data_IF_243769799004
#
_entry.id   IF_243769799004
#
_cell.length_a   1.000
_cell.length_b   1.000
_cell.length_c   1.000
_cell.angle_alpha   90.00
_cell.angle_beta   90.00
_cell.angle_gamma   90.00
#
_symmetry.space_group_name_H-M   'P 1'
#
loop_
_entity.id
_entity.type
_entity.pdbx_description
1 polymer ?
#
# COMPACT_ATOMS: atom_id res chain seq x y z
N UNK A 1 -6.78 -23.69 -25.33
CA UNK A 1 -6.23 -23.83 -24.08
C UNK A 1 -6.46 -22.95 -23.15
N UNK A 2 -7.50 -22.93 -21.88
CA UNK A 2 -8.09 -21.99 -21.12
C UNK A 2 -7.13 -21.51 -20.45
N UNK A 3 -7.28 -20.21 -20.21
CA UNK A 3 -6.58 -19.24 -19.12
C UNK A 3 -7.08 -19.09 -18.16
N UNK A 4 -7.51 -19.34 -16.80
CA UNK A 4 -8.11 -18.88 -15.67
C UNK A 4 -7.26 -17.78 -14.94
N UNK A 5 -7.98 -16.86 -15.38
CA UNK A 5 -7.74 -15.49 -14.60
C UNK A 5 -8.42 -15.93 -12.90
N UNK A 6 -7.48 -16.14 -12.21
CA UNK A 6 -8.19 -16.10 -10.85
C UNK A 6 -8.02 -14.57 -10.00
N UNK A 7 -8.88 -14.45 -10.10
CA UNK A 7 -9.12 -12.97 -9.69
C UNK A 7 -9.41 -13.10 -8.20
N UNK A 8 -8.73 -12.69 -7.41
CA UNK A 8 -8.25 -13.00 -5.75
C UNK A 8 -8.54 -11.76 -5.56
N UNK A 9 -9.93 -11.20 -4.81
CA UNK A 9 -10.31 -10.41 -4.10
C UNK A 9 -10.02 -10.58 -2.60
N UNK A 10 -9.42 -9.58 -2.15
CA UNK A 10 -8.53 -9.40 -1.33
C UNK A 10 -9.59 -8.49 -0.27
N UNK A 11 -10.09 -9.26 0.97
CA UNK A 11 -11.30 -8.78 1.82
C UNK A 11 -10.84 -8.71 3.38
N UNK A 12 -10.20 -7.37 4.30
CA UNK A 12 -9.80 -7.07 5.61
C UNK A 12 -10.98 -7.03 6.29
N UNK A 13 -11.26 -7.54 6.93
CA UNK A 13 -12.14 -7.46 8.22
C UNK A 13 -11.45 -7.29 9.74
N UNK A 14 -11.68 -6.29 10.16
CA UNK A 14 -10.79 -6.09 11.24
C UNK A 14 -12.00 -5.43 12.71
N UNK A 15 -12.66 -6.70 12.87
CA UNK A 15 -13.45 -6.47 14.07
C UNK A 15 -13.01 -6.03 15.50
N UNK A 16 -12.37 -5.39 15.70
CA UNK A 16 -11.75 -5.13 17.33
C UNK A 16 -13.00 -4.84 18.15
N UNK A 17 -13.23 -6.08 18.81
CA UNK A 17 -14.22 -6.54 20.22
C UNK A 17 -13.02 -6.42 21.46
N UNK A 18 -12.82 -5.53 22.09
CA UNK A 18 -11.94 -6.18 23.79
C UNK A 18 -12.81 -6.84 24.54
N UNK A 19 -12.14 -7.47 24.73
CA UNK A 19 -12.90 -8.33 26.24
C UNK A 19 -12.56 -7.44 27.91
N UNK A 20 -13.62 -7.66 28.13
CA UNK A 20 -13.92 -7.03 29.75
C UNK A 20 -13.07 -8.28 30.87
N UNK A 21 -12.42 -8.31 31.74
CA UNK A 21 -12.03 -9.16 32.57
C UNK A 21 -12.26 -8.34 33.83
N UNK A 22 -13.39 -9.28 34.25
CA UNK A 22 -13.73 -8.54 35.82
C UNK A 22 -13.31 -8.83 36.65
N UNK A 23 -12.43 -7.49 37.36
CA UNK A 23 -11.54 -7.35 38.91
C UNK A 23 -11.99 -6.06 39.20
N UNK A 24 -12.90 -6.13 40.59
CA UNK A 24 -13.12 -5.53 41.56
C UNK A 24 -12.52 -4.71 41.58
N UNK A 25 -11.71 -3.22 41.37
CA UNK A 25 -11.13 -2.21 42.74
C UNK A 25 -12.25 -0.54 42.86
N UNK A 26 -12.89 -0.06 43.79
CA UNK A 26 -13.54 0.61 43.77
C UNK A 26 -12.73 1.79 43.62
N UNK A 27 -12.98 2.92 42.49
CA UNK A 27 -12.36 4.17 42.34
C UNK A 27 -14.36 4.99 41.76
N UNK A 28 -14.45 6.40 42.93
CA UNK A 28 -15.95 6.46 43.43
C UNK A 28 -16.26 7.66 41.79
N UNK A 29 -16.91 7.77 42.29
CA UNK A 29 -17.94 8.75 41.31
C UNK A 29 -17.29 9.76 41.25
N UNK A 30 -17.51 10.62 39.86
CA UNK A 30 -17.62 11.91 39.85
C UNK A 30 -17.89 12.45 38.07
N UNK A 31 -19.13 12.75 37.51
CA UNK A 31 -19.26 13.58 36.53
C UNK A 31 -19.95 12.87 35.27
N UNK A 32 -21.22 12.43 34.93
CA UNK A 32 -21.44 12.52 33.35
C UNK A 32 -21.21 14.09 33.12
N UNK A 33 -20.27 14.07 31.97
CA UNK A 33 -20.30 15.40 31.05
C UNK A 33 -19.84 15.30 29.51
N UNK A 34 -21.12 15.20 28.84
CA UNK A 34 -21.07 15.16 27.12
C UNK A 34 -20.48 16.31 26.73
N UNK A 35 -19.04 15.85 26.80
CA UNK A 35 -18.17 16.88 25.87
C UNK A 35 -18.41 16.15 24.42
N UNK A 36 -19.12 16.71 23.42
CA UNK A 36 -18.87 16.52 22.08
C UNK A 36 -17.39 17.12 22.05
N UNK A 37 -15.90 15.76 22.02
CA UNK A 37 -15.31 16.87 21.61
C UNK A 37 -15.30 17.55 20.15
N UNK A 38 -15.40 18.90 19.95
CA UNK A 38 -15.30 19.56 18.53
C UNK A 38 -14.21 19.84 18.11
N UNK A 39 -13.42 19.07 16.76
CA UNK A 39 -12.95 18.79 15.77
C UNK A 39 -12.08 19.98 15.50
N UNK A 40 -11.06 20.64 15.18
CA UNK A 40 -10.63 21.54 14.90
C UNK A 40 -10.52 21.09 13.90
N UNK A 41 -10.98 21.26 12.50
CA UNK A 41 -10.55 20.55 11.17
C UNK A 41 -9.42 21.09 10.55
N UNK A 42 -8.60 20.61 9.90
CA UNK A 42 -7.01 21.38 9.25
C UNK A 42 -7.53 22.45 8.13
N UNK A 43 -6.72 22.98 8.02
CA UNK A 43 -6.66 24.03 6.28
C UNK A 43 -6.75 23.22 5.41
N UNK A 44 -7.89 23.73 4.79
CA UNK A 44 -8.06 23.48 3.21
C UNK A 44 -9.50 24.18 2.58
N UNK A 45 -9.65 23.53 1.34
CA UNK A 45 -10.65 24.02 0.56
C UNK A 45 -11.50 22.86 -0.53
N UNK A 46 -12.33 23.39 -0.66
CA UNK A 46 -12.91 22.37 -1.94
C UNK A 46 -12.63 22.99 -2.90
N UNK A 47 -12.26 21.99 -4.16
CA UNK A 47 -12.05 22.13 -5.49
C UNK A 47 -12.80 21.27 -6.24
N UNK A 48 -12.47 21.73 -7.65
CA UNK A 48 -13.09 20.66 -8.64
C UNK A 48 -11.40 20.85 -9.85
N UNK A 49 -11.45 19.78 -10.51
CA UNK A 49 -10.39 19.07 -11.23
C UNK A 49 -10.06 20.46 -12.51
N UNK A 50 -11.28 20.95 -12.83
CA UNK A 50 -11.77 21.55 -13.78
C UNK A 50 -10.96 23.24 -13.45
N UNK A 51 -10.72 23.67 -12.07
CA UNK A 51 -10.42 24.80 -11.80
C UNK A 51 -9.35 25.20 -10.90
N UNK A 52 -8.34 23.85 -11.27
CA UNK A 52 -7.14 23.46 -10.49
C UNK A 52 -6.58 23.49 -11.33
N UNK A 53 -4.94 24.02 -11.21
CA UNK A 53 -3.93 24.27 -12.01
C UNK A 53 -3.19 22.79 -12.13
N UNK A 54 -3.40 22.11 -11.36
CA UNK A 54 -2.71 20.76 -11.63
C UNK A 54 -3.74 19.73 -11.72
N UNK A 55 -4.86 19.99 -11.91
CA UNK A 55 -6.36 19.18 -12.42
C UNK A 55 -6.36 17.81 -12.14
N UNK A 56 -6.12 17.95 -10.48
CA UNK A 56 -5.96 16.42 -9.95
C UNK A 56 -7.46 15.69 -10.14
N UNK A 57 -7.51 14.45 -10.52
CA UNK A 57 -8.50 13.96 -10.15
C UNK A 57 -8.48 12.36 -9.67
N UNK A 58 -9.12 11.84 -9.20
CA UNK A 58 -9.10 10.43 -8.79
C UNK A 58 -8.90 9.30 -9.89
N UNK A 59 -8.01 8.93 -9.72
CA UNK A 59 -7.50 7.73 -11.39
C UNK A 59 -8.87 7.04 -11.49
N UNK A 60 -8.68 6.97 -12.78
CA UNK A 60 -10.01 6.22 -13.47
C UNK A 60 -10.41 4.69 -13.50
N UNK A 61 -9.55 3.73 -13.24
CA UNK A 61 -9.69 2.44 -12.61
C UNK A 61 -8.54 1.83 -12.35
N UNK A 62 -7.77 2.06 -11.11
CA UNK A 62 -6.94 1.66 -10.94
C UNK A 62 -6.53 0.53 -9.84
N UNK A 63 -5.75 -0.32 -10.18
CA UNK A 63 -5.21 -1.02 -8.84
C UNK A 63 -4.89 -0.64 -7.69
N UNK A 64 -3.87 0.01 -7.73
CA UNK A 64 -3.82 0.87 -6.53
C UNK A 64 -4.82 1.32 -5.67
N UNK A 65 -6.13 1.47 -5.46
CA UNK A 65 -7.40 1.39 -4.67
C UNK A 65 -7.71 0.65 -4.00
N UNK A 66 -6.98 -0.75 -3.74
CA UNK A 66 -7.30 -1.64 -3.14
C UNK A 66 -8.70 -2.01 -3.20
N UNK A 67 -9.51 -2.72 -2.65
CA UNK A 67 -10.75 -3.29 -2.47
C UNK A 67 -11.50 -2.59 -2.49
N UNK A 68 -11.86 -1.31 -2.07
CA UNK A 68 -13.33 -0.91 -1.62
C UNK A 68 -12.86 1.00 -2.29
N UNK A 69 -11.77 1.18 -2.70
CA UNK A 69 -11.61 3.10 -2.95
C UNK A 69 -11.97 2.52 -5.02
N UNK A 70 -12.29 2.04 -5.63
CA UNK A 70 -13.07 2.23 -6.90
C UNK A 70 -14.17 3.08 -6.85
N UNK A 71 -14.61 2.89 -5.89
CA UNK A 71 -16.20 3.70 -5.82
C UNK A 71 -15.60 5.69 -6.02
N UNK A 72 -14.42 5.88 -5.96
CA UNK A 72 -13.91 7.50 -6.24
C UNK A 72 -13.45 7.59 -7.29
N UNK A 73 -13.11 6.62 -8.38
CA UNK A 73 -12.65 6.74 -9.34
C UNK A 73 -12.95 7.86 -10.37
N UNK A 74 -12.27 8.98 -10.90
CA UNK A 74 -12.97 9.74 -11.74
C UNK A 74 -13.47 11.14 -10.61
N UNK A 75 -13.64 10.68 -9.45
CA UNK A 75 -14.33 12.25 -9.23
C UNK A 75 -13.17 13.52 -9.40
N UNK A 76 -13.89 14.20 -9.95
CA UNK A 76 -13.17 15.81 -9.48
C UNK A 76 -13.87 16.98 -8.89
N UNK A 77 -14.20 15.99 -7.52
CA UNK A 77 -14.96 17.20 -6.60
C UNK A 77 -14.08 17.07 -5.01
N UNK A 78 -13.35 17.48 -4.98
CA UNK A 78 -12.31 17.17 -3.50
C UNK A 78 -11.96 18.42 -2.73
N UNK A 79 -11.57 17.59 -1.37
CA UNK A 79 -11.14 18.66 -0.56
C UNK A 79 -9.44 18.32 -0.62
N UNK A 80 -8.79 19.55 -0.75
CA UNK A 80 -7.44 19.92 -0.28
C UNK A 80 -7.00 20.32 0.71
N UNK A 81 -5.86 19.70 1.09
CA UNK A 81 -5.20 20.33 2.72
C UNK A 81 -3.91 20.36 2.23
N UNK A 82 -2.43 20.34 3.44
CA UNK A 82 -1.35 20.63 2.61
C UNK A 82 -0.84 19.89 1.83
N UNK A 83 -1.06 18.19 2.67
CA UNK A 83 -0.23 17.42 2.28
C UNK A 83 -1.53 15.78 1.56
N UNK A 84 -2.93 16.55 2.07
CA UNK A 84 -3.71 15.20 1.59
C UNK A 84 -4.77 16.17 0.28
N UNK A 85 -5.49 14.95 -0.33
CA UNK A 85 -6.90 15.18 -0.84
C UNK A 85 -7.69 14.19 -0.87
N UNK A 86 -8.80 14.55 -0.14
CA UNK A 86 -10.30 13.72 -0.20
C UNK A 86 -10.86 13.39 -0.90
N UNK A 87 -11.21 12.75 -1.66
CA UNK A 87 -12.34 11.84 -2.65
C UNK A 87 -13.49 11.34 -1.99
N UNK A 88 -15.07 13.08 -2.10
CA UNK A 88 -16.37 12.16 -1.47
C UNK A 88 -17.34 11.41 -2.31
N UNK A 89 -17.22 12.35 -3.52
CA UNK A 89 -18.33 11.83 -4.45
C UNK A 89 -19.26 13.04 -4.47
N UNK A 90 -19.70 13.69 -5.16
CA UNK A 90 -20.71 14.87 -5.16
C UNK A 90 -21.64 14.40 -4.47
N UNK A 91 -22.34 15.16 -3.04
CA UNK A 91 -23.31 14.69 -2.69
C UNK A 91 -22.82 14.02 -1.31
N UNK A 92 -21.86 13.72 -0.68
CA UNK A 92 -21.21 14.24 0.49
C UNK A 92 -21.26 15.08 1.10
N UNK A 93 -21.16 14.81 2.77
CA UNK A 93 -21.25 15.94 3.53
C UNK A 93 -19.29 16.51 4.05
N UNK A 94 -19.07 17.75 3.17
CA UNK A 94 -18.12 18.79 3.13
C UNK A 94 -17.27 18.28 4.68
N UNK A 95 -17.93 18.24 5.92
CA UNK A 95 -17.49 17.92 6.73
C UNK A 95 -16.94 16.39 7.43
N UNK A 96 -17.34 15.66 6.34
CA UNK A 96 -16.73 14.14 6.28
C UNK A 96 -15.13 14.46 5.69
N UNK A 97 -15.15 14.90 4.80
CA UNK A 97 -13.98 15.33 3.77
C UNK A 97 -13.04 15.85 4.59
N UNK A 98 -13.18 16.81 5.57
CA UNK A 98 -12.64 17.63 6.62
C UNK A 98 -12.28 16.96 7.69
N UNK A 99 -12.71 16.45 7.84
CA UNK A 99 -12.90 15.36 9.15
C UNK A 99 -11.58 14.30 8.70
N UNK A 100 -11.52 13.35 7.32
CA UNK A 100 -10.58 12.57 7.36
C UNK A 100 -9.48 12.95 6.94
N UNK A 101 -9.25 14.53 6.52
CA UNK A 101 -8.13 15.12 6.01
C UNK A 101 -7.46 15.40 7.40
N UNK A 102 -8.16 15.86 8.37
CA UNK A 102 -7.67 16.19 9.87
C UNK A 102 -7.13 14.81 10.34
N UNK A 103 -8.04 13.47 10.06
CA UNK A 103 -6.96 12.33 10.70
C UNK A 103 -6.00 12.09 10.13
N UNK A 104 -5.92 12.22 8.70
CA UNK A 104 -4.33 11.90 7.77
C UNK A 104 -3.29 13.18 8.34
N UNK A 105 -3.79 13.86 7.93
CA UNK A 105 -2.40 15.18 8.62
C UNK A 105 -2.09 15.26 9.68
N UNK A 106 -3.18 14.88 10.90
CA UNK A 106 -2.48 14.70 12.12
C UNK A 106 -1.55 13.31 12.81
N UNK A 107 -1.58 12.45 11.49
CA UNK A 107 -1.05 11.47 11.74
C UNK A 107 0.25 10.96 10.97
N UNK A 108 0.24 11.69 9.79
CA UNK A 108 1.22 11.28 8.50
C UNK A 108 2.93 12.12 8.86
N UNK A 109 3.18 12.51 9.85
CA UNK A 109 4.20 12.86 10.81
C UNK A 109 4.83 11.57 11.50
N UNK A 110 3.32 11.23 12.53
CA UNK A 110 3.78 10.16 13.52
C UNK A 110 4.04 8.88 12.40
N UNK A 111 3.67 9.04 10.92
CA UNK A 111 3.69 7.43 10.88
C UNK A 111 5.07 6.99 9.55
N UNK A 112 5.46 8.42 9.48
CA UNK A 112 7.29 8.70 9.30
C UNK A 112 7.91 8.78 9.88
N UNK A 113 7.51 9.19 11.12
CA UNK A 113 8.56 9.40 12.27
C UNK A 113 8.47 7.55 13.01
N UNK A 114 7.41 7.09 12.85
CA UNK A 114 7.18 5.71 13.29
C UNK A 114 8.00 4.45 12.55
N UNK A 115 8.48 4.80 11.20
CA UNK A 115 8.76 4.07 10.28
C UNK A 115 10.45 4.50 9.51
N UNK A 116 10.74 5.48 10.53
CA UNK A 116 11.65 5.79 10.07
C UNK A 116 12.34 6.26 8.49
N UNK A 117 11.08 6.78 7.47
CA UNK A 117 10.69 7.34 6.45
C UNK A 117 10.74 8.83 6.73
N UNK A 118 11.80 9.70 5.77
CA UNK A 118 11.43 10.86 5.98
C UNK A 118 10.20 10.84 4.61
N UNK A 119 9.34 12.35 4.70
CA UNK A 119 8.49 12.93 4.11
C UNK A 119 9.42 13.11 2.36
N UNK A 120 10.54 13.14 2.12
CA UNK A 120 10.71 13.04 0.57
C UNK A 120 11.53 12.13 0.30
N UNK A 121 11.69 11.23 0.95
CA UNK A 121 12.16 9.11 0.98
C UNK A 121 10.75 9.04 0.51
N UNK A 122 9.70 9.33 0.78
CA UNK A 122 8.69 8.95 0.34
C UNK A 122 8.00 9.35 -0.75
N UNK A 123 8.18 10.58 -0.53
CA UNK A 123 7.80 11.23 -2.03
C UNK A 123 8.61 10.96 -3.13
N UNK A 124 9.70 10.50 -3.20
CA UNK A 124 10.50 9.76 -4.09
C UNK A 124 10.07 8.57 -4.70
N UNK A 125 9.96 7.51 -3.27
CA UNK A 125 9.48 6.41 -3.78
C UNK A 125 8.42 6.30 -4.70
N UNK A 126 7.17 7.11 -4.31
CA UNK A 126 6.26 7.19 -4.88
C UNK A 126 6.77 7.21 -6.78
N UNK A 127 5.87 6.28 -7.56
CA UNK A 127 6.21 6.18 -9.17
C UNK A 127 5.52 7.67 -9.43
N UNK A 128 5.40 7.98 -10.98
CA UNK A 128 4.88 9.11 -11.57
C UNK A 128 3.64 8.45 -11.87
N UNK A 129 3.93 7.72 -12.50
CA UNK A 129 2.24 6.75 -12.69
C UNK A 129 1.85 5.93 -12.39
N UNK A 130 0.42 5.76 -12.39
CA UNK A 130 -0.46 4.75 -11.58
C UNK A 130 -0.16 3.26 -12.07
N UNK A 131 -0.26 2.29 -11.21
CA UNK A 131 0.44 1.14 -11.52
C UNK A 131 -0.26 0.51 -12.35
N UNK A 132 -1.19 0.76 -13.22
CA UNK A 132 -1.84 0.30 -14.32
C UNK A 132 -0.97 0.82 -15.32
N UNK A 133 -0.65 2.29 -15.70
CA UNK A 133 0.05 2.93 -16.96
C UNK A 133 1.91 2.46 -16.34
N UNK A 134 2.04 1.79 -15.67
CA UNK A 134 3.35 1.54 -15.18
C UNK A 134 3.56 -0.11 -15.98
N UNK A 135 2.60 -0.88 -15.46
CA UNK A 135 2.40 -1.90 -15.62
C UNK A 135 2.28 -2.19 -17.27
N UNK A 136 1.90 -1.66 -18.16
CA UNK A 136 1.65 -1.74 -19.58
C UNK A 136 3.05 -1.25 -19.92
N UNK A 137 4.01 -0.45 -19.33
CA UNK A 137 4.81 0.44 -19.66
C UNK A 137 6.09 -1.09 -19.50
N UNK A 138 5.70 -1.67 -18.31
CA UNK A 138 7.31 -2.65 -18.29
C UNK A 138 6.44 -4.17 -18.78
N UNK A 139 5.63 -4.59 -19.35
CA UNK A 139 5.12 -5.27 -20.07
C UNK A 139 5.88 -5.09 -21.63
N UNK A 140 5.62 -4.00 -21.98
CA UNK A 140 5.79 -3.63 -23.41
C UNK A 140 7.10 -3.96 -23.76
N UNK A 141 7.96 -3.18 -22.52
CA UNK A 141 9.33 -3.15 -22.19
C UNK A 141 9.83 -4.60 -22.16
N UNK A 142 9.03 -5.92 -21.23
CA UNK A 142 9.86 -7.03 -21.18
C UNK A 142 9.17 -7.86 -22.65
N UNK A 143 7.78 -8.45 -23.23
CA UNK A 143 7.58 -8.59 -24.62
C UNK A 143 7.99 -8.36 -25.43
N UNK A 144 8.02 -7.05 -25.60
CA UNK A 144 8.39 -5.95 -27.03
C UNK A 144 6.86 -6.43 -27.51
N UNK A 145 6.93 -5.64 -28.31
CA UNK A 145 5.28 -4.52 -29.48
C UNK A 145 5.86 -4.92 -31.05
N UNK A 146 4.31 -5.41 -31.32
CA UNK A 146 4.47 -5.27 -32.93
C UNK A 146 3.84 -3.68 -33.36
N UNK A 147 4.45 -3.13 -34.73
CA UNK A 147 3.69 -1.96 -34.69
C UNK A 147 2.40 -2.20 -36.17
N UNK A 148 1.64 -0.71 -36.52
CA UNK A 148 0.60 -1.51 -37.57
C UNK A 148 1.22 -2.22 -38.72
N UNK A 149 2.40 -2.58 -38.91
CA UNK A 149 2.87 -3.08 -40.15
C UNK A 149 2.89 -4.39 -39.77
N UNK A 150 3.28 -4.77 -38.76
CA UNK A 150 3.72 -6.53 -38.15
C UNK A 150 5.06 -5.74 -37.72
N UNK A 151 6.14 -5.29 -37.45
CA UNK A 151 7.46 -5.14 -37.28
C UNK A 151 7.23 -5.29 -36.23
N UNK A 152 8.51 -6.10 -35.60
CA UNK A 152 8.42 -6.54 -33.60
C UNK A 152 9.44 -5.69 -33.69
N UNK A 153 9.39 -5.34 -32.36
CA UNK A 153 10.29 -4.29 -31.59
C UNK A 153 10.63 -4.67 -29.86
N UNK A 154 12.01 -4.81 -29.16
CA UNK A 154 11.60 -4.40 -28.05
C UNK A 154 12.35 -3.43 -27.29
N UNK A 155 12.89 -3.54 -25.96
CA UNK A 155 13.61 -2.20 -24.98
C UNK A 155 14.69 -1.91 -25.50
N UNK A 156 15.58 -2.71 -26.77
CA UNK A 156 16.43 -2.18 -27.38
C UNK A 156 16.20 -1.02 -28.67
N UNK A 157 15.19 -1.30 -29.35
CA UNK A 157 14.47 -0.44 -30.38
C UNK A 157 14.43 0.82 -29.88
N UNK A 158 14.54 1.29 -28.33
CA UNK A 158 14.61 2.57 -27.87
C UNK A 158 15.28 3.25 -27.85
N UNK A 159 15.46 4.73 -27.95
CA UNK A 159 16.19 5.58 -27.66
C UNK A 159 17.17 5.65 -26.02
N UNK A 160 16.81 5.04 -25.43
CA UNK A 160 16.65 5.07 -23.84
C UNK A 160 18.62 4.24 -23.50
N UNK A 161 19.10 4.85 -22.12
CA UNK A 161 20.30 4.24 -21.72
C UNK A 161 19.52 3.41 -20.72
N UNK A 162 19.50 1.61 -21.27
CA UNK A 162 19.16 0.86 -20.06
C UNK A 162 20.50 0.24 -19.27
N UNK A 163 20.68 -0.25 -18.58
CA UNK A 163 21.76 -0.74 -17.85
C UNK A 163 22.22 -2.39 -18.05
N UNK A 164 20.89 -3.01 -18.75
CA UNK A 164 21.51 -4.55 -19.83
C UNK A 164 21.66 -3.98 -21.29
N UNK A 165 22.86 -5.24 -21.60
CA UNK A 165 23.29 -5.31 -22.90
C UNK A 165 22.57 -6.52 -23.87
N UNK A 166 22.76 -6.08 -25.08
CA UNK A 166 21.88 -6.46 -26.15
C UNK A 166 21.80 -8.38 -25.89
N UNK A 167 22.75 -8.56 -25.52
CA UNK A 167 23.61 -9.89 -24.91
C UNK A 167 22.84 -10.66 -24.04
N UNK A 168 22.43 -9.98 -22.84
CA UNK A 168 22.08 -10.23 -21.84
C UNK A 168 20.42 -10.44 -22.35
N UNK A 169 19.74 -9.37 -22.70
CA UNK A 169 18.29 -9.38 -22.64
C UNK A 169 18.07 -10.49 -23.98
N UNK A 170 18.87 -10.85 -25.34
CA UNK A 170 18.40 -11.98 -25.95
C UNK A 170 18.35 -13.47 -25.49
N UNK A 171 19.74 -13.50 -24.66
CA UNK A 171 19.54 -14.65 -23.66
C UNK A 171 18.56 -15.18 -22.51
N UNK A 172 17.98 -13.88 -22.00
CA UNK A 172 17.33 -14.40 -21.03
C UNK A 172 15.42 -14.75 -20.95
N UNK A 173 15.04 -15.44 -20.41
CA UNK A 173 13.41 -15.86 -20.72
C UNK A 173 13.27 -15.22 -19.49
N UNK A 174 11.81 -14.54 -20.47
CA UNK A 174 10.29 -14.19 -20.06
C UNK A 174 10.56 -13.46 -18.53
N UNK A 175 10.15 -14.20 -17.76
CA UNK A 175 10.52 -13.99 -16.21
C UNK A 175 11.96 -12.71 -15.63
N UNK A 176 12.93 -13.49 -16.69
CA UNK A 176 14.46 -12.71 -16.27
C UNK A 176 14.20 -11.55 -16.49
N UNK A 177 13.74 -11.40 -17.90
CA UNK A 177 13.10 -9.74 -18.46
C UNK A 177 12.16 -8.95 -18.06
N UNK A 178 11.35 -9.58 -17.11
CA UNK A 178 10.29 -8.88 -16.76
C UNK A 178 11.04 -8.48 -14.96
N UNK A 179 12.14 -9.21 -14.49
CA UNK A 179 12.70 -8.76 -13.65
C UNK A 179 13.69 -7.78 -13.37
N UNK A 180 14.57 -7.60 -14.50
CA UNK A 180 15.41 -6.67 -14.71
C UNK A 180 14.57 -5.15 -15.33
N UNK A 181 13.50 -5.57 -16.19
CA UNK A 181 12.38 -4.24 -16.41
C UNK A 181 12.13 -3.85 -15.38
N UNK A 182 11.49 -4.27 -14.58
CA UNK A 182 10.96 -4.02 -13.10
C UNK A 182 12.08 -3.05 -12.65
N UNK A 183 13.66 -4.09 -12.11
CA UNK A 183 14.03 -3.35 -11.11
C UNK A 183 14.93 -2.01 -11.76
N UNK A 184 14.75 -2.03 -13.31
CA UNK A 184 15.40 -0.57 -13.91
C UNK A 184 14.28 0.43 -13.75
N UNK A 185 12.85 0.15 -13.75
CA UNK A 185 11.99 1.08 -13.66
C UNK A 185 11.85 1.52 -12.05
N UNK A 186 11.93 0.93 -11.16
CA UNK A 186 12.06 1.27 -9.27
C UNK A 186 13.73 2.34 -9.59
N UNK A 187 14.76 2.26 -10.54
CA UNK A 187 15.65 2.73 -10.51
C UNK A 187 15.36 4.10 -11.16
N UNK A 188 14.56 4.42 -12.03
CA UNK A 188 14.32 5.46 -12.37
C UNK A 188 13.56 6.47 -11.90
N UNK A 189 13.88 7.94 -11.83
CA UNK A 189 13.43 8.84 -10.81
C UNK A 189 11.93 9.53 -11.88
N UNK A 190 11.39 10.46 -11.33
CA UNK A 190 9.62 10.53 -12.03
C UNK A 190 10.01 11.29 -12.83
N UNK A 191 11.21 12.02 -13.47
CA UNK A 191 11.35 12.62 -14.74
C UNK A 191 12.06 11.51 -15.66
N UNK A 192 12.53 10.72 -15.23
CA UNK A 192 12.96 9.72 -16.18
C UNK A 192 11.77 8.94 -16.27
N UNK A 193 10.94 8.63 -15.39
CA UNK A 193 9.49 7.34 -15.70
C UNK A 193 8.50 8.36 -16.74
N UNK A 194 8.45 9.69 -16.12
CA UNK A 194 7.89 10.56 -17.23
C UNK A 194 8.16 10.44 -18.43
N UNK A 195 9.31 10.66 -19.26
CA UNK A 195 10.12 10.66 -20.19
C UNK A 195 10.25 9.39 -21.00
N UNK A 196 9.98 8.22 -20.60
CA UNK A 196 9.89 6.98 -20.72
C UNK A 196 8.41 6.46 -21.11
N UNK A 197 7.64 6.83 -20.71
CA UNK A 197 5.99 7.12 -21.56
C UNK A 197 6.08 7.93 -22.07
N UNK A 198 6.57 9.32 -22.41
CA UNK A 198 6.72 9.83 -23.47
C UNK A 198 7.38 9.25 -24.57
N UNK A 199 8.22 8.43 -24.38
CA UNK A 199 8.75 7.75 -25.79
C UNK A 199 7.94 6.16 -26.34
N UNK A 200 7.13 6.07 -25.39
CA UNK A 200 6.10 4.73 -25.90
C UNK A 200 5.34 5.45 -26.06
N UNK A 201 4.38 6.50 -25.94
CA UNK A 201 3.55 7.86 -26.49
C UNK A 201 4.03 7.65 -27.85
N UNK A 202 5.05 7.70 -28.00
CA UNK A 202 5.32 8.36 -29.49
C UNK A 202 5.85 6.99 -30.99
N UNK A 203 6.27 6.05 -29.90
CA UNK A 203 6.40 4.71 -30.60
C UNK A 203 5.31 3.84 -31.35
N UNK A 204 4.42 4.39 -30.27
CA UNK A 204 3.30 3.00 -30.57
C UNK A 204 2.06 3.50 -31.30
N UNK A 205 2.01 3.12 -32.34
CA UNK A 205 0.48 2.73 -33.01
C UNK A 205 -0.49 1.85 -32.11
N UNK A 206 -0.04 1.30 -31.35
CA UNK A 206 -0.56 1.03 -29.83
C UNK A 206 -1.14 2.10 -29.30
N UNK A 207 -2.21 2.59 -29.38
CA UNK A 207 -2.15 3.57 -28.31
C UNK A 207 -2.76 2.74 -26.68
N UNK A 208 -1.65 3.22 -25.97
CA UNK A 208 -1.62 3.36 -24.33
C UNK A 208 -3.01 4.54 -24.61
N UNK A 209 -3.92 4.18 -24.59
CA UNK A 209 -5.36 5.37 -24.41
C UNK A 209 -5.33 5.79 -23.51
N UNK A 210 -4.82 5.50 -22.66
CA UNK A 210 -4.13 5.88 -20.86
C UNK A 210 -3.11 6.98 -21.12
N UNK A 211 -2.51 7.06 -21.73
CA UNK A 211 -1.23 8.08 -22.29
C UNK A 211 -1.70 9.48 -22.93
N UNK A 212 -2.75 9.04 -23.57
CA UNK A 212 -3.02 9.83 -24.94
C UNK A 212 -4.37 10.73 -24.43
N UNK A 213 -4.95 10.81 -23.17
CA UNK A 213 -6.40 11.20 -22.84
C UNK A 213 -5.19 12.97 -22.03
N UNK A 214 -5.39 13.66 -22.51
CA UNK A 214 -5.33 15.09 -21.93
C UNK A 214 -5.17 15.48 -20.23
N UNK A 215 -5.35 14.06 -19.74
CA UNK A 215 -5.62 14.64 -18.10
C UNK A 215 -4.91 13.93 -17.19
N UNK A 216 -4.67 14.18 -16.43
CA UNK A 216 -4.06 13.89 -14.83
C UNK A 216 -4.31 12.69 -14.45
N UNK A 217 -5.35 11.99 -15.04
CA UNK A 217 -6.42 10.83 -14.16
C UNK A 217 -5.17 9.39 -14.32
N UNK A 218 -3.80 9.49 -14.62
CA UNK A 218 -3.31 8.43 -14.83
C UNK A 218 -1.88 8.75 -14.15
N UNK A 219 -1.55 10.00 -13.56
CA UNK A 219 -0.20 9.97 -12.54
C UNK A 219 -0.68 10.17 -11.27
N UNK A 220 0.30 9.74 -10.62
CA UNK A 220 0.20 9.60 -9.32
C UNK A 220 -0.12 10.98 -8.27
N UNK A 221 -1.70 11.41 -7.76
CA UNK A 221 -1.22 12.32 -6.91
C UNK A 221 -0.17 12.61 -6.68
N UNK A 222 0.38 14.00 -6.20
CA UNK A 222 1.24 14.17 -5.34
C UNK A 222 1.24 13.64 -3.48
N UNK A 223 0.02 13.73 -3.73
CA UNK A 223 -0.18 14.12 -2.14
C UNK A 223 -0.95 12.93 -1.92
N UNK A 224 -0.87 12.45 -0.40
CA UNK A 224 -1.93 11.55 -0.10
C UNK A 224 -3.18 11.42 -0.78
N UNK A 225 -3.67 10.23 -1.19
CA UNK A 225 -5.31 10.31 -1.72
C UNK A 225 -5.92 9.32 -0.88
N UNK A 226 -6.83 10.12 -0.07
CA UNK A 226 -8.02 9.78 0.43
C UNK A 226 -9.59 9.48 0.08
N UNK A 227 -9.98 8.41 -0.64
CA UNK A 227 -11.18 7.95 -0.79
C UNK A 227 -12.06 7.75 0.23
N UNK A 228 -13.49 8.18 0.29
CA UNK A 228 -14.39 8.25 1.20
C UNK A 228 -15.56 6.71 0.47
N UNK A 229 -15.41 5.68 1.15
CA UNK A 229 -15.93 4.97 0.33
C UNK A 229 -17.68 4.03 1.29
N UNK A 230 -18.53 4.30 0.59
CA UNK A 230 -19.65 3.30 0.64
C UNK A 230 -19.73 1.68 1.32
N UNK A 231 -18.38 0.91 0.19
CA UNK A 231 -17.83 -0.15 0.74
C UNK A 231 -17.49 -0.12 2.41
N UNK A 232 -16.78 0.76 2.96
CA UNK A 232 -15.98 0.58 4.18
C UNK A 232 -17.61 0.80 5.29
N UNK A 233 -17.02 0.33 6.67
CA UNK A 233 -18.07 0.52 7.37
C UNK A 233 -17.38 0.34 8.81
N UNK A 234 -17.89 0.06 10.00
CA UNK A 234 -17.17 -0.04 11.67
C UNK A 234 -16.27 -1.12 11.70
N UNK A 235 -16.46 -1.74 10.73
CA UNK A 235 -15.38 -2.93 11.43
C UNK A 235 -14.22 -2.57 9.77
N UNK A 236 -14.69 -2.53 8.85
CA UNK A 236 -13.64 -1.85 7.64
C UNK A 236 -14.07 -0.70 7.95
N UNK A 237 -13.01 -0.27 8.86
CA UNK A 237 -13.00 1.39 8.81
C UNK A 237 -12.01 2.33 7.54
N UNK A 238 -10.96 1.36 7.75
CA UNK A 238 -9.77 1.82 6.72
C UNK A 238 -9.43 0.38 5.83
N UNK A 239 -8.75 1.16 5.18
CA UNK A 239 -7.54 0.37 3.84
C UNK A 239 -6.59 1.27 3.16
N UNK A 240 -5.24 0.51 4.01
CA UNK A 240 -4.25 1.76 3.24
C UNK A 240 -3.94 0.96 2.16
N UNK A 241 -3.46 2.21 1.19
CA UNK A 241 -3.13 1.68 -0.55
C UNK A 241 -2.10 2.40 -0.91
N UNK A 242 -2.07 2.29 -2.26
CA UNK A 242 -0.52 2.68 -3.16
C UNK A 242 -1.11 4.17 -3.06
N UNK A 243 -2.37 4.80 -3.50
CA UNK A 243 -2.88 6.15 -3.46
C UNK A 243 -2.57 6.82 -2.10
N UNK A 244 -2.75 6.33 -1.25
CA UNK A 244 -3.45 6.92 0.06
C UNK A 244 -4.12 5.80 1.29
N UNK A 245 -5.28 5.83 1.32
CA UNK A 245 -6.20 5.05 2.21
C UNK A 245 -7.94 5.30 1.51
N UNK A 246 -8.23 4.10 1.76
CA UNK A 246 -10.17 4.31 1.43
C UNK A 246 -10.59 4.48 3.05
N UNK A 247 -11.49 5.28 3.33
CA UNK A 247 -12.52 5.30 4.82
C UNK A 247 -13.25 5.31 4.53
N UNK A 248 -14.12 4.51 5.62
CA UNK A 248 -16.07 5.51 5.95
C UNK A 248 -16.40 6.61 6.05
N UNK A 249 -16.99 7.22 5.46
CA UNK A 249 -18.24 8.17 5.82
C UNK A 249 -18.23 8.25 7.47
N UNK A 250 -17.66 9.11 7.90
CA UNK A 250 -17.66 9.63 9.61
C UNK A 250 -19.06 9.38 9.85
N UNK A 251 -19.86 10.60 8.90
CA UNK A 251 -21.47 10.75 9.01
C UNK A 251 -22.49 9.29 9.32
N UNK A 252 -22.09 8.35 8.89
CA UNK A 252 -22.40 7.38 8.29
C UNK A 252 -21.89 6.26 9.27
N UNK A 253 -20.56 5.84 9.14
CA UNK A 253 -20.01 4.87 10.46
C UNK A 253 -19.00 5.63 11.28
N UNK A 254 -19.42 5.35 12.46
CA UNK A 254 -18.34 5.67 13.31
C UNK A 254 -17.61 4.66 13.97
N UNK A 255 -16.52 4.20 14.45
CA UNK A 255 -15.78 2.64 14.90
C UNK A 255 -16.22 3.03 16.62
N UNK A 256 -17.33 2.10 16.79
CA UNK A 256 -17.36 1.59 18.04
C UNK A 256 -16.06 1.98 19.51
N UNK A 257 -15.28 2.04 19.17
CA UNK A 257 -14.06 2.41 20.39
C UNK A 257 -13.58 3.50 20.46
N UNK A 258 -14.17 4.36 19.49
CA UNK A 258 -13.58 5.82 18.92
C UNK A 258 -12.07 6.16 18.85
N UNK A 259 -11.52 4.75 18.04
CA UNK A 259 -9.87 4.78 17.73
C UNK A 259 -9.65 5.09 16.35
N UNK A 260 -10.55 5.63 15.35
CA UNK A 260 -10.14 6.42 14.18
C UNK A 260 -8.94 6.81 14.17
N UNK A 261 -8.10 7.68 15.02
CA UNK A 261 -7.04 7.74 14.67
C UNK A 261 -5.83 6.96 14.67
N UNK A 262 -6.23 5.91 15.31
CA UNK A 262 -5.27 4.88 15.47
C UNK A 262 -5.45 4.05 13.95
N UNK A 263 -6.72 3.69 13.73
CA UNK A 263 -6.90 2.76 12.79
C UNK A 263 -6.17 3.93 11.24
N UNK A 264 -6.21 5.10 11.35
CA UNK A 264 -5.62 6.10 10.37
C UNK A 264 -4.10 5.87 10.11
N UNK A 265 -3.57 6.15 11.56
CA UNK A 265 -1.88 5.22 11.42
C UNK A 265 -1.52 4.31 11.44
N UNK A 266 -2.50 3.30 11.09
CA UNK A 266 -2.46 1.75 10.86
C UNK A 266 -2.25 1.68 9.77
N UNK A 267 -3.18 2.27 8.93
CA UNK A 267 -3.58 2.35 6.84
C UNK A 267 -2.42 3.27 6.77
N UNK A 268 -1.88 4.22 6.99
CA UNK A 268 -0.73 5.03 6.53
C UNK A 268 0.69 4.27 6.88
N UNK A 269 0.97 3.38 7.76
CA UNK A 269 1.88 2.34 7.65
C UNK A 269 1.69 1.79 6.40
N UNK A 270 0.36 1.50 5.67
CA UNK A 270 0.42 0.63 4.96
C UNK A 270 0.74 1.28 3.85
N UNK A 271 0.16 2.52 3.59
CA UNK A 271 0.66 3.46 2.48
C UNK A 271 1.65 3.23 2.45
N UNK A 272 2.77 3.42 3.64
CA UNK A 272 4.67 3.75 3.70
C UNK A 272 5.13 2.11 2.95
N UNK A 273 4.57 1.44 3.54
CA UNK A 273 5.08 -0.26 3.08
C UNK A 273 4.88 -0.74 1.68
N UNK A 274 3.64 -0.30 1.31
CA UNK A 274 3.07 -0.43 -0.26
C UNK A 274 3.85 0.66 -1.40
N UNK A 275 4.59 1.95 -1.10
CA UNK A 275 5.13 3.18 -1.89
C UNK A 275 6.65 2.37 -1.97
N UNK A 276 7.24 2.26 -0.42
CA UNK A 276 8.28 1.99 -0.08
C UNK A 276 8.77 0.62 -0.72
N UNK A 277 8.36 -0.47 -0.76
CA UNK A 277 8.74 -1.62 -0.87
C UNK A 277 7.83 -2.53 -2.01
N UNK A 278 6.68 -1.93 -2.71
CA UNK A 278 6.29 -2.55 -3.84
C UNK A 278 5.52 -1.54 -4.34
N UNK A 279 5.62 -0.59 -5.44
CA UNK A 279 4.94 0.51 -6.22
C UNK A 279 3.96 -0.06 -7.11
N UNK A 280 4.18 -1.39 -7.54
CA UNK A 280 3.80 -2.21 -8.92
C UNK A 280 3.09 -3.16 -8.02
N UNK A 281 3.26 -3.92 -7.33
CA UNK A 281 2.42 -5.31 -6.69
C UNK A 281 1.78 -4.66 -5.62
N UNK A 282 0.42 -5.23 -5.12
CA UNK A 282 -0.24 -5.23 -3.45
C UNK A 282 0.54 -5.70 -2.70
N UNK A 283 1.10 -5.20 -1.48
CA UNK A 283 1.95 -5.47 -0.56
C UNK A 283 2.04 -7.31 -0.09
N UNK A 284 0.52 -7.42 0.05
CA UNK A 284 0.38 -8.86 -0.17
C UNK A 284 1.15 -10.32 -1.12
N UNK A 285 1.57 -9.60 -1.81
CA UNK A 285 2.67 -10.74 -2.73
C UNK A 285 4.02 -10.29 -2.63
N UNK A 286 4.34 -9.25 -2.18
CA UNK A 286 5.66 -9.32 -1.27
C UNK A 286 6.12 -8.81 -0.20
N UNK A 287 5.33 -8.55 0.85
CA UNK A 287 5.25 -9.05 2.35
C UNK A 287 4.27 -9.86 2.83
N UNK A 288 5.64 -10.92 4.04
CA UNK A 288 4.49 -12.08 4.38
C UNK A 288 3.03 -11.04 5.38
N UNK A 289 1.95 -11.68 5.45
CA UNK A 289 0.71 -10.99 5.94
C UNK A 289 1.19 -11.07 7.90
N UNK A 290 1.75 -11.78 8.06
CA UNK A 290 2.40 -11.43 9.67
C UNK A 290 2.87 -10.44 9.63
N UNK A 291 4.01 -9.92 9.11
CA UNK A 291 4.66 -8.99 8.41
C UNK A 291 4.73 -7.41 8.45
N UNK A 292 3.57 -7.38 7.39
CA UNK A 292 2.91 -6.28 6.89
C UNK A 292 1.91 -5.99 8.28
N UNK A 293 1.17 -6.72 8.85
CA UNK A 293 0.08 -6.39 9.77
C UNK A 293 0.16 -6.16 10.85
N UNK A 294 1.79 -7.04 11.05
CA UNK A 294 2.36 -6.87 12.87
C UNK A 294 3.26 -5.66 12.82
N UNK A 295 3.64 -4.53 12.18
CA UNK A 295 4.42 -3.85 11.75
C UNK A 295 3.19 -2.40 11.68
N UNK A 296 2.35 -2.88 11.56
CA UNK A 296 1.50 -1.77 11.26
C UNK A 296 0.05 -1.64 12.49
N UNK A 297 0.51 -2.81 13.42
CA UNK A 297 -0.65 -2.75 14.41
C UNK A 297 -0.22 -2.25 15.54
N UNK A 298 2.04 -2.70 15.53
CA UNK A 298 2.85 -2.50 16.35
C UNK A 298 2.78 -1.18 16.86
N UNK A 299 3.62 -0.38 15.52
CA UNK A 299 3.64 1.35 15.34
C UNK A 299 2.48 1.93 15.53
N UNK A 300 1.17 1.81 15.46
CA UNK A 300 -0.11 2.42 15.82
C UNK A 300 -0.52 2.06 16.87
N UNK A 301 0.37 1.45 17.63
CA UNK A 301 -0.24 1.37 19.07
C UNK A 301 -1.38 0.79 19.34
N UNK A 302 -1.53 -0.16 18.65
CA UNK A 302 -2.88 -1.70 18.90
C UNK A 302 -2.39 -2.32 19.72
N UNK A 303 -3.15 -3.03 20.28
CA UNK A 303 -3.27 -4.21 21.29
C UNK A 303 -2.15 -5.35 20.81
N UNK A 304 -1.40 -5.53 21.52
CA UNK A 304 0.09 -6.49 21.54
C UNK A 304 -0.36 -7.34 22.19
N UNK A 305 -0.50 -8.86 22.17
CA UNK A 305 -0.81 -10.22 22.46
C UNK A 305 0.55 -9.81 23.70
N UNK A 306 0.20 -10.62 25.00
CA UNK A 306 0.88 -10.47 26.37
C UNK A 306 1.64 -11.97 26.36
N UNK A 307 1.56 -12.77 25.88
CA UNK A 307 2.18 -14.29 25.59
C UNK A 307 2.26 -14.20 24.33
N UNK A 308 3.24 -16.04 23.74
CA UNK A 308 3.46 -16.46 23.03
C UNK A 308 2.52 -17.61 22.79
N UNK A 309 1.97 -18.01 23.66
CA UNK A 309 1.53 -19.66 24.42
C UNK A 309 0.44 -20.11 23.02
N UNK A 310 0.82 -21.08 22.74
CA UNK A 310 0.34 -21.99 21.80
C UNK A 310 0.18 -20.79 20.09
N UNK A 311 0.64 -19.86 19.96
CA UNK A 311 0.27 -19.20 18.77
C UNK A 311 1.72 -19.03 17.86
N UNK A 312 1.45 -19.09 16.64
CA UNK A 312 2.43 -19.07 15.55
C UNK A 312 1.64 -18.26 14.39
N UNK A 313 2.28 -16.66 14.83
CA UNK A 313 1.67 -15.28 13.77
C UNK A 313 2.65 -15.85 12.69
N UNK A 314 4.23 -15.97 12.55
CA UNK A 314 5.12 -16.16 12.26
C UNK A 314 4.69 -17.75 10.46
N UNK A 315 3.80 -18.16 10.51
CA UNK A 315 3.28 -19.46 9.97
C UNK A 315 2.63 -18.50 8.77
N UNK A 316 2.09 -17.64 9.37
CA UNK A 316 0.80 -16.66 8.70
C UNK A 316 1.21 -15.92 7.30
N UNK A 317 1.76 -16.31 6.08
CA UNK A 317 2.07 -16.14 5.28
C UNK A 317 1.38 -15.15 4.13
N UNK A 318 -0.15 -15.53 4.11
CA UNK A 318 -0.88 -14.69 3.24
C UNK A 318 -2.15 -15.05 4.10
N UNK A 319 -3.28 -14.03 3.91
CA UNK A 319 -4.21 -13.90 4.72
C UNK A 319 -5.18 -15.74 4.92
N UNK A 320 -5.22 -16.29 3.66
CA UNK A 320 -5.39 -17.87 3.72
C UNK A 320 -4.89 -18.49 4.89
N UNK A 321 -3.25 -18.42 5.29
CA UNK A 321 -2.88 -19.03 6.22
C UNK A 321 -3.42 -18.45 7.98
N UNK A 322 -3.87 -17.38 7.98
CA UNK A 322 -4.52 -16.58 8.94
C UNK A 322 -5.92 -18.01 9.69
N UNK A 323 -6.98 -17.97 8.04
CA UNK A 323 -8.07 -18.87 9.14
C UNK A 323 -7.57 -20.31 9.43
N UNK A 324 -5.81 -20.85 9.09
CA UNK A 324 -5.85 -22.13 9.58
C UNK A 324 -4.53 -22.28 10.67
N UNK A 325 -4.54 -20.80 11.24
CA UNK A 325 -3.39 -20.82 12.42
C UNK A 325 -4.40 -19.77 13.33
N UNK A 326 -5.36 -18.97 12.89
CA UNK A 326 -6.14 -18.55 14.63
C UNK A 326 -7.78 -18.55 13.74
N UNK A 327 -8.25 -18.67 15.11
CA UNK A 327 -9.95 -18.47 14.81
C UNK A 327 -10.60 -17.04 14.89
N UNK A 328 -9.66 -16.10 14.96
CA UNK A 328 -10.09 -14.91 14.78
C UNK A 328 -9.05 -13.79 14.71
N UNK A 329 -9.50 -12.93 13.80
CA UNK A 329 -8.16 -12.01 13.24
C UNK A 329 -8.32 -11.24 14.44
N UNK A 330 -8.85 -10.84 15.10
CA UNK A 330 -8.13 -9.77 16.07
C UNK A 330 -6.70 -10.35 17.04
N UNK A 331 -6.89 -11.66 17.28
CA UNK A 331 -6.10 -12.52 17.93
C UNK A 331 -5.35 -12.24 17.09
N UNK A 332 -5.08 -12.56 15.89
CA UNK A 332 -4.25 -13.34 15.09
C UNK A 332 -3.29 -12.22 14.76
N UNK A 333 -4.03 -10.49 14.60
CA UNK A 333 -2.79 -9.15 14.47
C UNK A 333 -2.33 -8.21 16.30
N UNK A 334 -3.27 -9.06 17.12
CA UNK A 334 -2.13 -9.50 18.58
C UNK A 334 -0.79 -9.64 18.39
N UNK A 335 -1.16 -10.66 18.03
CA UNK A 335 0.35 -12.21 18.20
C UNK A 335 1.17 -11.56 16.98
N UNK A 336 0.47 -10.79 15.46
CA UNK A 336 1.29 -10.38 14.55
C UNK A 336 2.43 -9.18 15.17
N UNK A 337 1.53 -8.16 15.47
CA UNK A 337 2.34 -6.94 16.82
C UNK A 337 3.21 -8.10 18.20
N UNK A 338 3.11 -9.02 18.33
CA UNK A 338 4.05 -9.25 19.15
C UNK A 338 5.02 -9.71 18.31
N UNK A 339 4.90 -10.74 17.54
CA UNK A 339 6.05 -11.16 16.48
C UNK A 339 7.25 -10.22 15.95
N UNK A 340 6.38 -9.25 15.44
CA UNK A 340 7.14 -7.86 14.83
C UNK A 340 7.79 -7.43 16.02
N UNK A 341 7.53 -6.68 17.25
CA UNK A 341 7.81 -6.61 18.14
C UNK A 341 9.13 -7.10 18.92
N UNK A 342 9.64 -8.26 18.56
CA UNK A 342 10.55 -9.67 18.70
C UNK A 342 11.65 -8.89 17.95
N UNK A 343 11.42 -8.36 16.27
CA UNK A 343 12.59 -7.84 15.82
C UNK A 343 12.25 -6.44 15.28
N UNK A 344 11.77 -5.69 16.14
CA UNK A 344 11.38 -4.55 15.77
C UNK A 344 13.16 -3.45 16.30
N UNK A 345 13.32 -2.99 14.90
CA UNK A 345 14.89 -2.63 14.60
C UNK A 345 14.27 -1.65 13.31
N UNK A 346 14.40 -0.06 13.92
CA UNK A 346 14.11 0.94 12.42
C UNK A 346 15.06 0.69 11.52
N UNK A 347 15.91 0.69 11.13
CA UNK A 347 17.11 0.56 10.55
C UNK A 347 17.02 -0.60 9.27
N UNK A 348 17.28 -1.87 10.37
CA UNK A 348 16.80 -3.30 9.51
C UNK A 348 15.64 -3.43 9.06
N UNK A 349 14.01 -2.61 9.30
CA UNK A 349 13.21 -2.56 8.67
C UNK A 349 13.01 -1.49 7.27
N UNK A 350 13.57 -0.52 7.45
CA UNK A 350 13.62 0.44 6.37
C UNK A 350 14.20 -0.42 4.75
N UNK A 351 15.89 -1.04 5.92
CA UNK A 351 16.52 -1.43 4.86
C UNK A 351 15.54 -2.61 3.77
N UNK A 352 14.97 -3.64 5.12
CA UNK A 352 14.00 -4.52 4.52
C UNK A 352 13.01 -4.35 3.49
N UNK A 353 12.57 -3.22 3.73
CA UNK A 353 11.28 -2.69 2.56
C UNK A 353 12.28 -2.14 1.37
N UNK A 354 12.91 -1.48 1.46
CA UNK A 354 13.85 -1.39 0.10
C UNK A 354 14.98 -2.64 -0.56
N UNK A 355 15.11 -3.39 -0.16
CA UNK A 355 15.46 -4.15 -0.17
C UNK A 355 14.82 -5.56 -1.33
N UNK A 356 13.55 -5.67 -0.41
CA UNK A 356 12.14 -5.66 -1.42
C UNK A 356 11.85 -5.29 -2.98
N UNK A 357 12.36 -4.01 -2.99
CA UNK A 357 11.85 -3.31 -3.73
C UNK A 357 12.72 -3.25 -4.91
N UNK A 358 14.10 -3.28 -4.71
CA UNK A 358 15.55 -3.28 -5.69
C UNK A 358 15.74 -4.69 -5.49
N UNK A 359 14.96 -5.82 -5.55
CA UNK A 359 15.32 -7.46 -5.77
C UNK A 359 15.35 -7.96 -6.91
N UNK A 360 16.48 -8.38 -7.66
CA UNK A 360 16.56 -8.18 -8.93
C UNK A 360 17.38 -9.73 -9.42
N UNK A 361 17.30 -10.29 -8.78
CA UNK A 361 17.88 -11.87 -8.63
C UNK A 361 17.62 -12.86 -9.51
N UNK A 362 15.88 -12.10 -10.12
CA UNK A 362 15.42 -13.59 -10.52
C UNK A 362 14.51 -14.47 -10.03
N UNK A 363 13.51 -15.55 -9.98
CA UNK A 363 13.17 -16.78 -9.70
C UNK A 363 12.37 -16.13 -8.42
N UNK A 364 11.38 -14.72 -8.67
CA UNK A 364 10.31 -14.44 -7.44
C UNK A 364 9.08 -16.01 -7.35
N UNK A 365 9.29 -16.10 -6.45
CA UNK A 365 7.94 -17.06 -5.74
C UNK A 365 6.81 -16.15 -5.27
N UNK A 366 5.45 -16.09 -5.31
CA UNK A 366 4.67 -15.37 -4.63
C UNK A 366 4.57 -15.90 -3.69
N UNK A 367 4.24 -15.73 -2.21
CA UNK A 367 3.97 -16.31 -1.03
C UNK A 367 3.13 -16.91 -0.94
N UNK A 368 2.70 -18.33 -0.19
CA UNK A 368 1.68 -19.63 -0.50
C UNK A 368 1.85 -20.13 0.55
N UNK A 369 0.74 -20.39 0.95
CA UNK A 369 0.27 -22.00 1.96
C UNK A 369 1.36 -21.82 2.80
N UNK A 370 1.98 -20.92 3.96
CA UNK A 370 2.91 -20.79 5.05
C UNK A 370 4.48 -20.59 4.57
N UNK A 371 4.92 -20.63 3.00
CA UNK A 371 5.90 -20.38 2.48
C UNK A 371 5.87 -19.30 1.79
N UNK A 372 7.29 -18.10 2.32
CA UNK A 372 7.34 -17.21 2.34
C UNK A 372 7.83 -16.77 0.48
N UNK A 373 7.31 -15.58 0.00
CA UNK A 373 7.98 -15.13 -1.18
C UNK A 373 9.72 -15.35 -1.16
N UNK A 374 10.75 -15.93 -2.09
CA UNK A 374 11.96 -15.42 -2.40
C UNK A 374 12.63 -13.96 -1.62
N UNK A 375 11.60 -13.22 -2.64
CA UNK A 375 11.90 -11.31 -2.23
C UNK A 375 12.03 -11.61 -0.78
N UNK A 376 10.74 -11.10 -0.27
CA UNK A 376 10.98 -11.43 1.51
C UNK A 376 11.78 -11.90 2.24
N UNK A 377 11.92 -12.99 2.13
CA UNK A 377 12.37 -14.40 2.51
C UNK A 377 14.29 -13.36 2.82
N UNK A 378 14.50 -13.12 1.38
CA UNK A 378 15.78 -12.77 1.12
C UNK A 378 16.27 -11.42 1.50
N UNK A 379 15.29 -10.35 1.63
CA UNK A 379 15.47 -9.03 2.62
C UNK A 379 15.08 -9.10 3.90
N UNK A 380 14.35 -10.24 4.43
CA UNK A 380 15.07 -10.52 5.75
C UNK A 380 16.03 -10.87 5.90
N UNK A 381 16.63 -11.76 5.43
CA UNK A 381 18.01 -12.53 5.83
C UNK A 381 19.08 -11.61 5.85
N UNK A 382 19.44 -10.32 4.90
CA UNK A 382 20.14 -9.51 4.73
C UNK A 382 20.08 -8.30 5.54
N UNK A 383 19.38 -7.93 6.40
CA UNK A 383 18.67 -7.15 7.22
C UNK A 383 18.75 -7.34 8.59
N UNK A 384 18.08 -8.33 8.69
CA UNK A 384 18.06 -9.00 10.10
C UNK A 384 19.19 -9.67 11.07
N UNK A 385 19.29 -9.85 12.23
CA UNK A 385 20.26 -10.29 12.97
C UNK A 385 20.39 -11.83 13.19
N UNK A 386 18.99 -12.55 12.30
CA UNK A 386 18.61 -13.98 12.45
C UNK A 386 17.88 -13.68 10.78
N UNK A 387 18.36 -15.44 10.54
CA UNK A 387 17.17 -15.57 8.98
C UNK A 387 16.06 -15.77 9.42
N UNK A 388 15.00 -15.58 8.34
CA UNK A 388 13.94 -16.10 8.55
C UNK A 388 13.72 -17.35 8.93
N UNK A 389 14.13 -18.37 8.14
CA UNK A 389 13.87 -19.99 8.86
C UNK A 389 14.43 -19.97 10.67
N UNK A 390 15.49 -19.22 10.60
CA UNK A 390 15.68 -19.37 12.62
C UNK A 390 14.80 -18.88 13.61
N UNK A 391 14.56 -17.40 12.61
CA UNK A 391 13.28 -16.82 13.55
C UNK A 391 12.30 -17.55 13.62
N UNK A 392 11.79 -18.53 12.37
CA UNK A 392 10.49 -19.67 12.64
C UNK A 392 10.31 -20.52 13.30
N UNK A 393 11.65 -21.16 13.36
CA UNK A 393 12.18 -22.72 14.26
C UNK A 393 12.44 -22.10 15.76
N UNK A 394 12.67 -20.45 15.81
CA UNK A 394 12.99 -20.53 17.37
C UNK A 394 12.17 -19.65 18.25
N UNK A 395 11.03 -19.21 17.12
CA UNK A 395 10.22 -18.28 17.26
C UNK A 395 9.92 -17.92 19.22
N UNK A 396 9.43 -19.66 19.46
CA UNK A 396 8.90 -19.45 20.93
C UNK A 396 10.12 -19.19 22.41
N UNK A 397 11.28 -19.12 21.59
CA UNK A 397 12.47 -18.56 22.67
C UNK A 397 13.02 -17.20 22.34
N UNK A 398 12.44 -16.61 21.29
CA UNK A 398 12.86 -15.44 21.13
C UNK A 398 12.65 -14.40 22.53
#
# INVERSE_FOLDING_TARGET
MTKLFSLFVIVLLLTACGGSDSGSADIGENAKNGNTIEITYVAGEIKYSADSEDNITAPKNDLAYGSSGINCANSSYYFESENVVVFGGEGYLETDMKYAATLVEQNLDTAFSKMDITKEEFDLARPYYITQVAYIIIELMSDGWDDADGNYYDITSLTLNYPFNSDGWTEASGPERFALVHTYWDSLDKADQYLLGKEFDKVSDFKISELNANVGDYRMPFKVMVCLSDRMNESQYGEGTLLGMNLAHHSVYKRANNDESQVVLHELIHTIQQNISSPLKTIGFTLDHWFKEGQATFLAGQNKASTKDGMRPIDVVTYYDQGQNFSSGNDAYKHYALAYSLIADKEAMKGLLYDVRNYSSGGETTPSNGISGTVFESAFDSNMTTTLQNFRTNYNSF
#
